data_IF_019291859397
#
_entry.id   IF_019291859397
#
_cell.length_a   1.000
_cell.length_b   1.000
_cell.length_c   1.000
_cell.angle_alpha   90.00
_cell.angle_beta   90.00
_cell.angle_gamma   90.00
#
_symmetry.space_group_name_H-M   'P 1'
#
loop_
_entity.id
_entity.type
_entity.pdbx_description
1 polymer ?
#
# COMPACT_ATOMS: atom_id res chain seq x y z
N UNK A 1 28.17 -12.23 1.20
CA UNK A 1 28.19 -11.08 1.14
C UNK A 1 27.83 -9.76 0.31
N UNK A 2 28.67 -9.79 -0.64
CA UNK A 2 28.04 -8.84 -2.27
C UNK A 2 26.63 -8.80 -2.46
N UNK A 3 26.47 -10.43 -2.57
CA UNK A 3 24.97 -10.49 -3.19
C UNK A 3 23.76 -10.26 -2.45
N UNK A 4 23.85 -9.98 -1.27
CA UNK A 4 22.83 -9.73 -0.72
C UNK A 4 22.44 -8.22 -0.41
N UNK A 5 23.70 -7.49 -0.83
CA UNK A 5 23.64 -6.05 -0.43
C UNK A 5 23.58 -5.36 -1.84
N UNK A 6 23.91 -5.94 -2.97
CA UNK A 6 23.33 -5.75 -4.36
C UNK A 6 21.77 -5.80 -4.45
N UNK A 7 21.03 -7.31 -4.11
CA UNK A 7 19.54 -7.43 -3.74
C UNK A 7 18.77 -6.35 -3.51
N UNK A 8 19.66 -5.71 -2.47
CA UNK A 8 18.48 -5.23 -1.59
C UNK A 8 19.23 -3.36 -1.75
N UNK A 9 19.52 -3.14 -2.34
CA UNK A 9 19.82 -1.76 -3.52
C UNK A 9 19.19 -1.73 -4.74
N UNK A 10 19.44 -2.96 -5.19
CA UNK A 10 18.32 -2.67 -6.64
C UNK A 10 16.88 -3.26 -5.98
N UNK A 11 16.58 -3.76 -5.03
CA UNK A 11 14.93 -3.55 -4.69
C UNK A 11 15.24 -2.14 -4.18
N UNK A 12 15.23 -1.63 -3.42
CA UNK A 12 14.94 -0.21 -2.95
C UNK A 12 14.85 0.92 -4.00
N UNK A 13 15.82 0.40 -5.13
CA UNK A 13 15.99 1.20 -6.20
C UNK A 13 14.57 1.04 -7.20
N UNK A 14 14.31 -0.30 -7.29
CA UNK A 14 12.97 -0.44 -8.19
C UNK A 14 11.76 -0.17 -7.39
N UNK A 15 11.74 -0.53 -6.02
CA UNK A 15 10.16 -0.08 -4.88
C UNK A 15 10.52 1.90 -5.23
N UNK A 16 11.56 2.32 -5.18
CA UNK A 16 11.63 3.89 -5.39
C UNK A 16 11.05 4.20 -6.28
N UNK A 17 11.22 3.53 -7.74
CA UNK A 17 11.01 4.28 -8.97
C UNK A 17 9.66 4.06 -9.37
N UNK A 18 8.72 2.95 -8.93
CA UNK A 18 7.52 2.38 -8.67
C UNK A 18 6.69 3.29 -8.32
N UNK A 19 6.94 4.15 -6.76
CA UNK A 19 6.40 5.29 -6.13
C UNK A 19 6.59 6.45 -6.93
N UNK A 20 7.85 6.64 -7.62
CA UNK A 20 7.79 7.72 -8.42
C UNK A 20 7.19 7.72 -9.49
N UNK A 21 6.52 6.71 -10.34
CA UNK A 21 5.58 6.44 -11.38
C UNK A 21 4.39 6.71 -10.83
N UNK A 22 4.04 6.14 -9.80
CA UNK A 22 2.82 6.26 -9.35
C UNK A 22 2.65 7.12 -8.77
N UNK A 23 3.54 8.45 -8.05
CA UNK A 23 3.20 9.70 -7.74
C UNK A 23 2.61 10.89 -9.13
N UNK A 24 3.51 10.49 -10.15
CA UNK A 24 3.77 11.34 -11.46
C UNK A 24 2.36 11.26 -11.81
N UNK A 25 1.38 9.99 -11.83
CA UNK A 25 0.43 9.73 -12.12
C UNK A 25 -0.95 10.48 -11.14
N UNK A 26 -0.76 10.78 -9.82
CA UNK A 26 -0.92 11.29 -8.69
C UNK A 26 -1.00 12.62 -9.27
N UNK A 27 0.03 13.35 -9.41
CA UNK A 27 0.11 14.37 -9.21
C UNK A 27 -0.54 15.38 -11.33
N UNK A 28 -0.65 14.07 -12.04
CA UNK A 28 -1.36 14.28 -13.55
C UNK A 28 -3.56 14.26 -12.96
N UNK A 29 -3.79 13.61 -11.88
CA UNK A 29 -4.65 13.92 -11.80
C UNK A 29 -5.71 15.47 -11.54
N UNK A 30 -7.39 15.58 -11.50
CA UNK A 30 -7.30 16.97 -10.92
C UNK A 30 -6.85 17.24 -9.56
N UNK A 31 -7.23 18.58 -9.08
CA UNK A 31 -6.97 19.24 -7.83
C UNK A 31 -7.53 18.46 -6.25
N UNK A 32 -8.90 18.30 -6.55
CA UNK A 32 -9.44 17.46 -5.32
C UNK A 32 -9.02 15.80 -5.63
N UNK A 33 -9.39 15.41 -6.78
CA UNK A 33 -8.56 13.86 -6.85
C UNK A 33 -7.02 13.65 -5.92
N UNK A 34 -6.19 14.30 -6.45
CA UNK A 34 -5.19 14.32 -5.54
C UNK A 34 -4.98 15.05 -3.91
N UNK A 35 -5.74 15.98 -3.96
CA UNK A 35 -6.05 16.02 -2.09
C UNK A 35 -6.60 14.83 -1.68
N UNK A 36 -7.74 14.57 -1.77
CA UNK A 36 -8.16 13.06 -1.64
C UNK A 36 -7.26 11.99 -1.59
N UNK A 37 -6.61 11.62 -2.65
CA UNK A 37 -5.29 10.25 -2.84
C UNK A 37 -4.33 10.85 -1.14
N UNK A 38 -3.70 11.16 -1.21
CA UNK A 38 -2.90 12.32 -0.24
C UNK A 38 -3.48 12.08 1.13
N UNK A 39 -4.61 12.30 1.28
CA UNK A 39 -5.17 12.46 2.59
C UNK A 39 -5.43 10.68 2.96
N UNK A 40 -6.33 10.14 2.00
CA UNK A 40 -6.42 8.61 1.77
C UNK A 40 -4.78 7.73 2.56
N UNK A 41 -4.13 8.16 1.46
CA UNK A 41 -2.89 7.36 1.15
C UNK A 41 -1.95 7.59 2.80
N UNK A 42 -2.00 9.15 4.12
CA UNK A 42 -1.76 8.88 4.91
C UNK A 42 -2.47 8.50 6.33
N UNK A 43 -3.81 8.62 5.62
CA UNK A 43 -4.49 7.38 7.09
C UNK A 43 -4.34 6.13 7.07
N UNK A 44 -4.30 5.54 5.96
CA UNK A 44 -3.89 4.07 5.40
C UNK A 44 -2.45 3.52 6.16
N UNK A 45 -1.09 4.35 6.15
CA UNK A 45 -0.40 4.70 6.52
C UNK A 45 -0.12 4.73 8.12
N UNK A 46 -1.28 5.29 8.58
CA UNK A 46 -1.31 5.71 10.13
C UNK A 46 -1.88 4.36 11.00
N UNK A 47 -2.51 3.98 10.09
CA UNK A 47 -3.29 2.81 10.79
C UNK A 47 -2.60 1.33 10.38
N UNK A 48 -1.54 1.25 9.35
CA UNK A 48 -0.62 0.14 9.42
C UNK A 48 0.16 0.30 10.36
N UNK A 49 1.09 1.63 10.91
CA UNK A 49 1.11 1.78 12.19
C UNK A 49 0.82 1.23 13.23
N UNK A 50 0.07 1.88 13.31
CA UNK A 50 -0.73 1.94 14.72
C UNK A 50 -1.15 0.10 14.80
N UNK A 51 -1.88 -0.42 14.07
CA UNK A 51 -1.69 -2.08 13.84
C UNK A 51 -0.63 -3.07 13.77
N UNK A 52 0.50 -2.55 13.69
CA UNK A 52 1.71 -3.39 13.28
C UNK A 52 1.76 -3.91 12.49
N UNK A 53 0.36 -3.71 11.29
CA UNK A 53 0.77 -4.53 10.06
C UNK A 53 0.49 -3.27 8.61
N UNK A 54 1.92 -3.60 7.97
CA UNK A 54 1.89 -2.76 6.89
C UNK A 54 1.99 -3.62 5.79
N UNK A 55 2.04 -5.17 5.53
CA UNK A 55 2.34 -6.12 4.80
C UNK A 55 0.87 -5.58 3.48
N UNK A 56 -0.03 -4.84 3.53
CA UNK A 56 -0.77 -4.41 2.53
C UNK A 56 -0.29 -3.30 1.86
N UNK A 57 0.75 -3.00 2.24
CA UNK A 57 1.47 -1.59 1.79
C UNK A 57 2.96 -2.08 0.56
N UNK A 58 3.64 -3.40 1.60
CA UNK A 58 4.79 -3.88 0.86
C UNK A 58 4.96 -3.70 -0.61
N UNK A 59 4.01 -3.71 -1.68
CA UNK A 59 3.97 -3.21 -3.07
C UNK A 59 3.37 -2.56 -3.57
N UNK A 60 2.52 -1.15 -2.93
CA UNK A 60 1.92 0.19 -2.67
C UNK A 60 0.75 -0.46 -3.97
N UNK A 61 0.35 -1.87 -3.99
CA UNK A 61 -1.06 -2.54 -4.81
C UNK A 61 -2.45 -1.87 -4.29
N UNK A 62 -2.66 -1.62 -3.15
CA UNK A 62 -3.75 -1.03 -2.74
C UNK A 62 -3.61 0.27 -3.09
N UNK A 63 -2.79 1.29 -3.02
CA UNK A 63 -2.45 2.75 -3.50
C UNK A 63 -2.93 2.80 -5.40
N UNK A 64 -2.03 1.69 -5.82
CA UNK A 64 -2.48 1.42 -7.22
C UNK A 64 -3.42 1.31 -7.34
N UNK A 65 -4.85 0.48 -7.00
CA UNK A 65 -6.26 0.26 -7.07
C UNK A 65 -6.25 1.61 -6.45
N UNK A 66 -6.21 2.23 -5.79
CA UNK A 66 -7.29 3.94 -5.19
C UNK A 66 -6.28 4.72 -6.64
N UNK A 67 -5.81 4.65 -6.87
CA UNK A 67 -5.23 5.69 -7.96
C UNK A 67 -5.71 5.54 -9.40
N UNK A 68 -6.26 3.94 -10.33
CA UNK A 68 -6.89 3.48 -11.23
C UNK A 68 -8.59 4.04 -11.24
N UNK A 69 -8.94 3.64 -9.78
CA UNK A 69 -10.39 4.36 -9.47
C UNK A 69 -10.07 5.86 -9.89
N UNK A 70 -9.38 6.41 -9.60
CA UNK A 70 -9.40 7.64 -9.68
C UNK A 70 -9.49 8.39 -11.12
N UNK A 71 -8.27 7.76 -11.35
CA UNK A 71 -7.52 7.79 -12.63
C UNK A 71 -9.32 7.65 -14.26
N UNK A 72 -9.95 6.72 -13.68
CA UNK A 72 -11.27 6.11 -14.53
C UNK A 72 -12.37 7.25 -13.91
N UNK A 73 -12.72 7.70 -12.54
CA UNK A 73 -13.44 8.31 -11.95
C UNK A 73 -13.50 10.09 -12.50
N UNK A 74 -12.01 10.24 -12.72
CA UNK A 74 -12.21 11.93 -13.49
C UNK A 74 -12.00 12.18 -14.49
N UNK A 75 -11.87 11.18 -15.35
CA UNK A 75 -11.96 10.64 -16.95
C UNK A 75 -13.68 10.57 -16.89
N UNK A 76 -14.58 10.35 -16.84
CA UNK A 76 -15.99 10.01 -15.98
C UNK A 76 -16.48 11.52 -15.84
N UNK A 77 -16.03 12.46 -15.52
CA UNK A 77 -15.86 13.49 -14.68
C UNK A 77 -16.81 13.54 -13.56
N UNK A 78 -16.58 12.51 -12.91
CA UNK A 78 -17.61 12.43 -11.58
C UNK A 78 -16.78 13.21 -10.45
N UNK A 79 -17.13 13.62 -9.40
CA UNK A 79 -16.79 14.25 -8.27
C UNK A 79 -15.80 13.43 -6.99
N UNK A 80 -15.07 13.28 -6.66
CA UNK A 80 -14.53 12.45 -5.73
C UNK A 80 -15.11 11.94 -4.64
N UNK A 81 -15.94 12.96 -4.22
CA UNK A 81 -16.91 12.94 -3.37
C UNK A 81 -18.11 11.40 -3.44
N UNK A 82 -18.47 11.43 -4.63
CA UNK A 82 -19.13 10.60 -5.23
C UNK A 82 -18.89 9.29 -5.67
N UNK A 83 -17.54 9.30 -5.19
CA UNK A 83 -16.55 8.18 -5.32
C UNK A 83 -16.63 7.34 -3.66
N UNK A 84 -15.66 8.07 -3.21
CA UNK A 84 -15.18 8.19 -1.72
C UNK A 84 -16.62 8.04 -1.07
N UNK A 85 -17.46 8.65 -1.16
CA UNK A 85 -18.52 8.65 -0.28
C UNK A 85 -18.14 10.03 0.83
N UNK A 86 -19.11 10.27 1.93
CA UNK A 86 -18.98 11.11 2.57
C UNK A 86 -18.07 11.05 3.80
N UNK A 87 -17.79 9.61 4.05
CA UNK A 87 -17.37 8.96 5.27
C UNK A 87 -15.97 8.75 4.56
N UNK A 88 -14.77 9.00 4.06
CA UNK A 88 -13.87 8.90 3.70
C UNK A 88 -12.98 7.55 4.21
N UNK A 89 -12.78 7.87 5.46
CA UNK A 89 -12.50 6.89 6.54
C UNK A 89 -12.85 5.49 6.22
N UNK A 90 -14.11 5.29 6.04
CA UNK A 90 -14.61 3.81 6.10
C UNK A 90 -14.23 2.84 4.69
N UNK A 91 -14.23 4.32 3.64
CA UNK A 91 -13.98 3.70 2.48
C UNK A 91 -12.80 3.14 2.69
N UNK A 92 -11.63 4.47 3.22
CA UNK A 92 -9.99 3.88 3.40
C UNK A 92 -10.17 2.46 3.84
N UNK A 93 -11.21 2.29 5.03
CA UNK A 93 -10.79 1.09 5.72
C UNK A 93 -11.60 -0.07 4.68
N UNK A 94 -12.49 -0.17 4.52
CA UNK A 94 -13.01 -0.93 3.34
C UNK A 94 -12.06 -1.37 1.98
N UNK A 95 -11.61 -0.25 1.85
CA UNK A 95 -10.53 -0.87 0.21
C UNK A 95 -9.50 -1.41 0.78
N UNK A 96 -8.83 -0.97 2.29
CA UNK A 96 -7.76 -2.11 2.71
C UNK A 96 -7.83 -3.23 2.71
N UNK A 97 -9.50 -3.86 3.54
CA UNK A 97 -9.83 -4.80 4.14
C UNK A 97 -9.77 -6.00 2.59
N UNK A 98 -9.75 -4.80 1.33
CA UNK A 98 -10.56 -5.56 -0.17
C UNK A 98 -9.12 -6.28 -0.27
N UNK A 99 -7.64 -5.89 0.05
CA UNK A 99 -6.70 -6.25 -0.66
C UNK A 99 -5.51 -6.77 0.48
N UNK A 100 -6.45 -6.85 2.00
CA UNK A 100 -5.57 -7.90 2.97
C UNK A 100 -6.56 -9.40 2.61
N UNK A 101 -7.24 -9.71 1.85
CA UNK A 101 -7.52 -11.37 1.77
C UNK A 101 -5.98 -11.96 1.51
N UNK A 102 -5.86 -12.82 1.73
CA UNK A 102 -4.76 -14.01 1.60
C UNK A 102 -3.21 -13.21 1.50
N UNK A 103 -3.38 -12.09 2.21
CA UNK A 103 -1.64 -11.65 2.16
C UNK A 103 -1.37 -11.91 3.85
N UNK A 104 0.00 -12.47 3.58
CA UNK A 104 0.72 -12.87 5.05
C UNK A 104 0.96 -11.67 5.67
N UNK A 105 0.20 -11.63 6.97
CA UNK A 105 0.86 -10.04 7.62
C UNK A 105 2.02 -10.21 8.64
N UNK A 106 3.21 -9.32 8.67
CA UNK A 106 3.96 -8.85 8.55
C UNK A 106 4.78 -9.97 10.31
N UNK A 107 3.47 -9.94 11.13
CA UNK A 107 2.99 -10.26 11.92
C UNK A 107 3.44 -12.01 11.97
N UNK A 108 2.49 -12.69 11.07
CA UNK A 108 2.84 -14.25 10.43
C UNK A 108 4.27 -14.42 10.23
N UNK A 109 4.60 -13.77 9.33
CA UNK A 109 5.96 -13.75 8.82
C UNK A 109 6.66 -14.01 10.11
N UNK A 110 6.49 -13.58 10.81
CA UNK A 110 7.70 -12.68 11.99
C UNK A 110 7.23 -14.77 12.78
N UNK A 111 6.43 -14.89 13.69
CA UNK A 111 6.10 -15.63 13.99
C UNK A 111 6.79 -17.10 13.22
N UNK A 112 6.42 -16.53 12.08
CA UNK A 112 6.98 -18.52 11.25
C UNK A 112 8.83 -18.58 11.45
N UNK A 113 9.09 -16.98 11.13
CA UNK A 113 10.77 -17.03 11.08
C UNK A 113 11.55 -17.57 12.20
N UNK A 114 10.69 -17.01 13.72
CA UNK A 114 11.25 -17.71 14.65
C UNK A 114 11.10 -19.16 14.35
N UNK A 115 9.20 -19.61 14.55
CA UNK A 115 8.94 -21.07 14.78
C UNK A 115 10.49 -22.02 13.92
N UNK A 116 10.75 -21.14 12.94
CA UNK A 116 11.81 -22.22 11.69
C UNK A 116 13.18 -22.19 12.20
N UNK A 117 13.48 -21.14 12.89
CA UNK A 117 14.78 -21.43 13.76
C UNK A 117 14.88 -22.53 14.70
N UNK A 118 14.01 -22.14 15.43
CA UNK A 118 13.83 -23.21 16.55
C UNK A 118 13.61 -25.14 16.08
N UNK A 119 12.76 -25.03 15.31
CA UNK A 119 12.65 -26.80 14.94
C UNK A 119 14.30 -27.02 14.41
N UNK A 120 14.89 -25.77 13.80
CA UNK A 120 16.31 -26.66 13.29
C UNK A 120 17.49 -26.91 14.33
N UNK A 121 17.02 -26.20 15.49
CA UNK A 121 17.91 -26.53 16.65
C UNK A 121 17.84 -28.03 17.56
N UNK A 122 16.74 -28.32 16.95
CA UNK A 122 16.15 -29.55 18.00
C UNK A 122 16.43 -31.15 16.96
N UNK A 123 17.61 -30.64 15.64
CA UNK A 123 17.64 -31.97 14.91
C UNK A 123 19.21 -31.90 14.59
#
# INVERSE_FOLDING_TARGET
>A
MIDRFMKLVIGDLEEKKEYSQMMKRVHALPQEYRFAFKKIQRYMYNIGAINGDTAVFVNFNVFIGLLELFEASAAEGKNVIDITGSDVGRFADELIAAYSTGTETVRDKLNHEVAEYFKKEDK
#
